data_IF_519625796348
#
_entry.id   IF_519625796348
#
_cell.length_a   1.000
_cell.length_b   1.000
_cell.length_c   1.000
_cell.angle_alpha   90.00
_cell.angle_beta   90.00
_cell.angle_gamma   90.00
#
_symmetry.space_group_name_H-M   'P 1'
#
loop_
_entity.id
_entity.type
_entity.pdbx_description
1 polymer ?
#
# COMPACT_ATOMS: atom_id res chain seq x y z
N UNK A 1 6.02 9.72 -3.84
CA UNK A 1 6.39 8.98 -2.48
C UNK A 1 6.96 7.63 -2.73
N UNK A 2 8.48 7.33 -1.94
CA UNK A 2 8.97 5.91 -1.76
C UNK A 2 7.79 4.58 -1.84
N UNK A 3 8.56 3.35 -2.08
CA UNK A 3 7.71 2.31 -1.62
C UNK A 3 7.39 1.94 0.01
N UNK A 4 8.95 2.47 0.27
CA UNK A 4 9.19 1.85 1.76
C UNK A 4 8.52 2.81 2.61
N UNK A 5 8.61 4.19 2.57
CA UNK A 5 7.36 5.24 2.94
C UNK A 5 6.35 4.81 3.07
N UNK A 6 5.79 4.92 1.89
CA UNK A 6 3.93 4.35 1.78
C UNK A 6 3.76 3.43 2.70
N UNK A 7 4.37 2.26 2.99
CA UNK A 7 4.59 1.12 3.39
C UNK A 7 4.37 1.94 4.94
N UNK A 8 5.20 2.27 5.59
CA UNK A 8 5.58 2.99 7.10
C UNK A 8 4.28 3.46 6.95
N UNK A 9 4.05 4.34 6.30
CA UNK A 9 2.67 5.18 6.70
C UNK A 9 1.44 4.11 6.84
N UNK A 10 1.16 3.54 6.13
CA UNK A 10 -0.05 2.51 5.38
C UNK A 10 0.09 1.92 7.30
N UNK A 11 1.31 1.18 7.60
CA UNK A 11 1.34 0.50 9.17
C UNK A 11 1.05 0.94 9.81
N UNK A 12 1.13 2.40 10.02
CA UNK A 12 0.59 3.28 11.06
C UNK A 12 -0.88 4.05 11.10
N UNK A 13 -1.36 3.46 9.93
CA UNK A 13 -2.56 3.53 9.76
C UNK A 13 -3.96 2.35 10.18
N UNK A 14 -3.02 1.53 10.49
CA UNK A 14 -2.88 -0.05 11.10
C UNK A 14 -3.62 -0.82 9.64
N UNK A 15 -2.98 -0.55 8.70
CA UNK A 15 -3.05 -1.26 7.38
C UNK A 15 -2.43 -2.84 7.96
N UNK A 16 -2.59 -3.77 7.67
CA UNK A 16 -1.69 -5.56 7.53
C UNK A 16 -1.46 -5.43 6.22
N UNK A 17 -0.21 -5.15 6.57
CA UNK A 17 1.01 -5.74 4.71
C UNK A 17 1.25 -7.13 4.93
N UNK A 18 0.94 -7.58 3.99
CA UNK A 18 1.22 -9.28 4.16
C UNK A 18 2.28 -9.42 2.41
N UNK A 19 3.85 -9.59 3.14
CA UNK A 19 5.03 -9.68 2.07
C UNK A 19 4.78 -10.53 1.12
N UNK A 20 4.89 -10.13 -0.52
CA UNK A 20 4.60 -11.04 -1.38
C UNK A 20 5.26 -12.56 -1.34
N UNK A 21 4.98 -13.28 -1.63
CA UNK A 21 5.22 -14.55 -1.78
C UNK A 21 5.39 -15.24 -3.63
N UNK A 22 6.70 -15.88 -3.37
CA UNK A 22 6.76 -16.19 -4.73
C UNK A 22 7.86 -14.86 -5.47
N UNK A 23 7.20 -15.39 -6.87
CA UNK A 23 7.86 -14.50 -7.74
C UNK A 23 7.21 -12.41 -8.31
N UNK A 24 6.32 -13.12 -7.62
CA UNK A 24 5.14 -11.77 -8.20
C UNK A 24 5.57 -10.08 -7.44
N UNK A 25 6.66 -10.04 -6.83
CA UNK A 25 6.85 -8.82 -5.71
C UNK A 25 5.68 -8.17 -5.78
N UNK A 26 4.38 -8.28 -5.57
CA UNK A 26 3.21 -7.65 -4.97
C UNK A 26 3.16 -8.09 -3.42
N UNK A 27 2.60 -7.06 -2.28
CA UNK A 27 2.04 -7.51 -1.39
C UNK A 27 0.65 -7.05 -1.29
N UNK A 28 0.34 -7.60 0.06
CA UNK A 28 -0.98 -7.59 -0.40
C UNK A 28 -1.33 -6.70 1.22
N UNK A 29 -2.26 -5.43 0.73
CA UNK A 29 -2.82 -5.11 1.71
C UNK A 29 -3.81 -5.42 2.46
N UNK A 30 -4.22 -4.91 3.68
CA UNK A 30 -5.98 -5.20 4.38
C UNK A 30 -5.77 -4.75 5.53
N UNK A 31 -6.91 -3.91 5.35
CA UNK A 31 -7.67 -2.85 6.49
C UNK A 31 -8.82 -3.33 6.32
N UNK A 32 -9.89 -3.42 7.61
CA UNK A 32 -11.14 -3.58 7.66
C UNK A 32 -11.62 -4.67 6.94
N UNK A 33 -11.76 -5.46 6.22
CA UNK A 33 -11.94 -6.46 5.06
C UNK A 33 -11.46 -5.81 3.96
N UNK A 34 -11.12 -5.12 3.58
CA UNK A 34 -10.86 -4.13 2.17
C UNK A 34 -9.76 -5.08 2.13
N UNK A 35 -9.49 -4.82 0.68
CA UNK A 35 -7.89 -5.59 0.70
C UNK A 35 -7.56 -5.24 -1.07
N UNK A 36 -6.04 -4.59 -1.10
CA UNK A 36 -5.51 -4.27 -2.02
C UNK A 36 -4.01 -4.75 -2.43
N UNK A 37 -3.84 -4.71 -3.80
CA UNK A 37 -2.61 -4.99 -4.43
C UNK A 37 -1.39 -3.62 -4.47
N UNK A 38 -0.07 -4.19 -3.70
CA UNK A 38 0.96 -3.52 -4.00
C UNK A 38 1.88 -3.71 -4.87
N UNK A 39 2.21 -3.31 -5.70
CA UNK A 39 3.52 -3.93 -6.39
C UNK A 39 4.80 -3.45 -5.61
N UNK A 40 5.44 -4.07 -5.46
CA UNK A 40 7.06 -3.86 -4.90
C UNK A 40 8.20 -3.97 -5.92
N UNK A 41 9.05 -3.22 -5.97
CA UNK A 41 9.75 -3.39 -6.92
C UNK A 41 11.00 -2.45 -5.99
N UNK A 42 11.34 -2.80 -4.84
CA UNK A 42 12.70 -2.13 -4.25
C UNK A 42 12.15 -1.12 -4.22
N UNK A 43 12.63 0.35 -3.41
CA UNK A 43 11.99 1.09 -3.21
C UNK A 43 11.85 2.30 -4.63
N UNK A 44 10.78 1.85 -5.30
CA UNK A 44 10.30 2.77 -6.54
C UNK A 44 9.53 3.64 -5.85
N UNK A 45 9.56 4.68 -6.70
CA UNK A 45 8.57 5.74 -6.32
C UNK A 45 7.23 5.50 -7.04
N UNK A 46 6.02 5.90 -5.94
CA UNK A 46 4.53 5.68 -6.34
C UNK A 46 4.23 6.90 -6.84
N UNK A 47 3.53 7.23 -7.52
CA UNK A 47 3.01 8.23 -8.17
C UNK A 47 1.55 8.48 -7.12
N UNK A 48 0.75 10.03 -7.15
CA UNK A 48 -0.50 10.55 -6.77
C UNK A 48 -1.41 9.69 -6.65
N UNK A 49 -1.78 9.55 -7.93
CA UNK A 49 -2.54 8.71 -8.56
C UNK A 49 -2.98 7.37 -8.01
N UNK A 50 -1.82 6.56 -8.48
CA UNK A 50 -1.67 5.17 -8.02
C UNK A 50 -2.39 5.12 -5.92
N UNK A 51 -1.71 5.90 -5.48
CA UNK A 51 -1.86 6.60 -3.83
C UNK A 51 -3.43 6.31 -3.67
N UNK A 52 -4.30 7.25 -4.60
CA UNK A 52 -5.37 7.88 -4.24
C UNK A 52 -6.15 6.45 -4.67
N UNK A 53 -5.96 5.62 -5.42
CA UNK A 53 -6.67 3.93 -5.99
C UNK A 53 -6.45 3.85 -4.80
N UNK A 54 -5.46 3.47 -4.34
CA UNK A 54 -5.01 2.30 -3.08
C UNK A 54 -5.76 2.71 -2.15
N UNK A 55 -6.10 4.26 -1.69
CA UNK A 55 -6.46 4.67 -0.58
C UNK A 55 -8.33 4.21 -0.77
N UNK A 56 -8.64 4.84 -1.48
CA UNK A 56 -9.85 4.32 -2.38
C UNK A 56 -10.62 2.72 -1.88
N UNK A 57 -9.27 2.00 -2.43
CA UNK A 57 -9.53 0.86 -1.94
C UNK A 57 -9.80 0.23 -0.89
N UNK A 58 -8.82 0.63 0.19
CA UNK A 58 -8.60 0.53 1.41
C UNK A 58 -9.74 1.02 2.68
N UNK A 59 -10.33 2.26 1.73
CA UNK A 59 -11.42 2.97 3.09
C UNK A 59 -10.39 4.08 3.31
N UNK A 60 -9.19 4.33 3.20
CA UNK A 60 -8.36 5.39 3.91
C UNK A 60 -8.50 6.71 3.05
N UNK A 61 -8.96 7.47 3.69
CA UNK A 61 -8.54 9.13 3.24
C UNK A 61 -7.38 9.06 3.01
N UNK A 62 -7.19 9.75 1.72
CA UNK A 62 -5.25 10.20 1.13
C UNK A 62 -4.93 10.73 2.00
N UNK A 63 -5.69 12.42 2.50
CA UNK A 63 -4.76 13.42 3.79
C UNK A 63 -4.55 12.72 4.86
N UNK A 64 -4.68 11.35 4.84
CA UNK A 64 -4.02 10.53 6.19
C UNK A 64 -2.70 10.33 6.44
N UNK A 65 -2.31 10.07 4.45
CA UNK A 65 -0.86 9.73 4.52
C UNK A 65 0.32 10.58 4.50
#
# INVERSE_FOLDING_TARGET
>A
MKCRELLRRLAALGVEIEPARGKGGHCLLRLAGKKAPLPVHGDTDIGPVFIKMLCKQLGIDPKEL
#
